data_IF_358949892077
#
_entry.id   IF_358949892077
#
_cell.length_a   1.000
_cell.length_b   1.000
_cell.length_c   1.000
_cell.angle_alpha   90.00
_cell.angle_beta   90.00
_cell.angle_gamma   90.00
#
_symmetry.space_group_name_H-M   'P 1'
#
loop_
_entity.id
_entity.type
_entity.pdbx_description
1 polymer ?
#
# COMPACT_ATOMS: atom_id res chain seq x y z
N UNK A 1 -3.59 -0.54 22.29
CA UNK A 1 -4.94 -0.88 21.70
C UNK A 1 -5.86 0.53 21.93
N UNK A 2 -6.46 1.03 20.69
CA UNK A 2 -7.61 2.20 20.63
C UNK A 2 -8.00 2.09 19.32
N UNK A 3 -8.86 0.95 19.19
CA UNK A 3 -9.48 0.60 18.00
C UNK A 3 -10.70 1.08 17.87
N UNK A 4 -11.36 1.52 19.18
CA UNK A 4 -12.80 1.96 19.00
C UNK A 4 -13.22 3.12 19.05
N UNK A 5 -12.04 4.02 18.76
CA UNK A 5 -12.07 5.74 18.24
C UNK A 5 -12.29 5.72 16.70
N UNK A 6 -11.62 4.95 16.03
CA UNK A 6 -11.44 5.01 14.59
C UNK A 6 -12.63 4.29 14.38
N UNK A 7 -13.63 3.35 14.99
CA UNK A 7 -15.03 3.09 14.61
C UNK A 7 -15.50 3.98 14.21
N UNK A 8 -15.66 5.17 15.05
CA UNK A 8 -16.50 6.50 15.16
C UNK A 8 -16.64 7.31 13.60
N UNK A 9 -15.00 7.13 13.21
CA UNK A 9 -15.31 8.69 12.42
C UNK A 9 -15.32 8.27 10.83
N UNK A 10 -15.68 9.68 10.76
CA UNK A 10 -16.22 9.16 9.27
C UNK A 10 -15.16 9.18 8.09
N UNK A 11 -15.06 8.63 7.01
CA UNK A 11 -14.11 8.81 5.67
C UNK A 11 -13.51 10.80 5.72
N UNK A 12 -14.33 11.48 5.62
CA UNK A 12 -13.88 12.75 5.87
C UNK A 12 -13.14 13.32 6.71
N UNK A 13 -13.59 12.79 7.81
CA UNK A 13 -12.95 12.85 9.22
C UNK A 13 -11.09 11.99 8.90
N UNK A 14 -11.35 11.29 9.12
CA UNK A 14 -9.94 9.79 9.01
C UNK A 14 -9.30 10.56 7.30
N UNK A 15 -9.50 11.51 6.51
CA UNK A 15 -8.72 11.62 5.22
C UNK A 15 -8.02 13.21 5.95
N UNK A 16 -8.19 13.59 7.13
CA UNK A 16 -7.69 14.81 7.93
C UNK A 16 -6.23 14.49 8.70
N UNK A 17 -6.15 12.65 8.70
CA UNK A 17 -4.91 12.28 9.52
C UNK A 17 -3.97 12.43 8.39
N UNK A 18 -3.76 13.08 7.17
CA UNK A 18 -2.99 13.05 5.50
C UNK A 18 -3.06 14.64 5.06
N UNK A 19 -2.58 15.57 5.83
CA UNK A 19 -2.65 16.65 5.74
C UNK A 19 -1.98 17.21 3.92
N UNK A 20 -1.22 16.99 3.91
CA UNK A 20 -0.23 16.75 3.10
C UNK A 20 -0.96 16.37 1.45
N UNK A 21 -1.77 15.09 1.86
CA UNK A 21 -1.88 14.52 0.18
C UNK A 21 -3.40 15.00 0.38
N UNK A 22 -3.98 15.00 1.44
CA UNK A 22 -5.74 14.84 1.47
C UNK A 22 -5.81 15.67 0.49
N UNK A 23 -5.80 16.58 -0.41
CA UNK A 23 -6.38 16.97 -1.75
C UNK A 23 -6.36 16.07 -2.63
N UNK A 24 -5.85 14.78 -2.87
CA UNK A 24 -5.87 13.73 -3.46
C UNK A 24 -6.64 12.65 -2.52
N UNK A 25 -6.95 12.70 -1.90
CA UNK A 25 -7.62 11.49 -0.91
C UNK A 25 -9.16 11.86 -1.25
N UNK A 26 -9.86 10.91 -2.07
CA UNK A 26 -11.27 11.30 -2.52
C UNK A 26 -11.98 10.20 -1.36
N UNK A 27 -12.88 11.16 -0.58
CA UNK A 27 -14.09 10.56 -0.49
C UNK A 27 -15.39 9.62 -0.99
N UNK A 28 -15.39 8.55 -0.49
CA UNK A 28 -16.71 8.18 -1.33
C UNK A 28 -18.01 8.26 -0.06
N UNK A 29 -18.94 9.37 -0.19
CA UNK A 29 -19.56 9.29 0.67
C UNK A 29 -20.57 7.90 0.79
N UNK A 30 -21.34 7.30 -0.47
CA UNK A 30 -21.83 6.04 0.29
C UNK A 30 -21.10 5.06 0.71
N UNK A 31 -20.22 4.72 0.24
CA UNK A 31 -19.33 3.74 1.26
C UNK A 31 -18.62 3.82 2.48
N UNK A 32 -18.41 5.28 2.51
CA UNK A 32 -17.63 5.98 3.19
C UNK A 32 -16.43 5.30 3.54
N UNK A 33 -15.88 4.89 2.42
CA UNK A 33 -14.31 4.76 2.17
C UNK A 33 -13.62 6.05 1.22
N UNK A 34 -12.11 5.82 1.21
CA UNK A 34 -11.12 6.76 0.94
C UNK A 34 -10.37 6.00 -0.30
N UNK A 35 -10.73 6.65 -1.63
CA UNK A 35 -10.26 6.36 -2.44
C UNK A 35 -8.80 7.66 -2.80
N UNK A 36 -7.49 6.44 -3.15
CA UNK A 36 -6.39 7.19 -3.69
C UNK A 36 -6.06 7.96 -5.13
N UNK A 37 -6.08 9.04 -5.12
CA UNK A 37 -5.31 9.85 -6.28
C UNK A 37 -3.58 9.70 -6.57
N UNK A 38 -3.12 9.10 -6.05
CA UNK A 38 -1.52 8.87 -5.92
C UNK A 38 -0.75 8.99 -7.11
N UNK A 39 -1.21 8.78 -8.46
CA UNK A 39 -0.79 8.54 -9.51
C UNK A 39 -1.29 10.06 -9.83
N UNK A 40 -2.25 10.75 -9.32
CA UNK A 40 -1.88 12.25 -10.44
C UNK A 40 -1.49 13.26 -9.29
N UNK A 41 -1.40 12.58 -8.02
CA UNK A 41 -0.71 13.66 -6.81
C UNK A 41 1.14 13.29 -7.22
N UNK A 42 1.43 12.50 -7.79
CA UNK A 42 2.98 12.13 -8.03
C UNK A 42 3.50 13.07 -9.41
N UNK A 43 2.29 13.12 -10.45
CA UNK A 43 2.73 13.45 -11.31
C UNK A 43 2.69 15.23 -11.26
N UNK A 44 1.51 16.01 -10.56
CA UNK A 44 1.93 17.00 -10.30
C UNK A 44 2.92 17.78 -9.09
N UNK A 45 3.15 16.88 -8.07
CA UNK A 45 3.81 17.19 -7.33
C UNK A 45 5.31 16.40 -6.89
N UNK A 46 5.27 15.16 -7.45
CA UNK A 46 6.43 14.54 -7.09
C UNK A 46 7.28 14.86 -7.97
N UNK A 47 7.91 15.87 -8.43
CA UNK A 47 8.75 16.55 -9.67
C UNK A 47 9.16 17.58 -8.70
N UNK A 48 8.73 18.17 -7.92
CA UNK A 48 9.24 19.29 -7.15
C UNK A 48 10.75 19.20 -7.13
N UNK A 49 11.36 20.21 -7.03
CA UNK A 49 13.01 20.72 -6.76
C UNK A 49 13.52 20.24 -5.32
N UNK A 50 14.32 19.43 -5.23
CA UNK A 50 14.47 18.49 -3.65
C UNK A 50 16.23 19.52 -3.26
N UNK A 51 15.97 19.91 -2.05
CA UNK A 51 15.27 19.09 -1.21
C UNK A 51 13.95 19.59 -0.83
N UNK A 52 12.90 18.90 -0.28
CA UNK A 52 11.33 19.36 -0.32
C UNK A 52 11.22 18.67 0.99
N UNK A 53 10.66 19.49 2.33
CA UNK A 53 10.24 18.87 3.60
C UNK A 53 8.95 18.98 3.33
N UNK A 54 8.26 19.52 2.42
CA UNK A 54 6.62 19.08 2.10
C UNK A 54 6.71 17.65 1.65
N UNK A 55 7.48 17.90 0.38
CA UNK A 55 7.38 16.53 -0.61
C UNK A 55 7.51 14.89 0.52
N UNK A 56 8.85 15.19 1.20
CA UNK A 56 8.92 14.58 2.24
C UNK A 56 8.07 13.60 3.22
N UNK A 57 7.08 15.05 3.48
CA UNK A 57 5.80 14.69 4.63
C UNK A 57 5.06 14.32 3.64
N UNK A 58 4.30 14.71 2.41
CA UNK A 58 3.60 13.81 1.74
C UNK A 58 4.24 12.03 1.19
N UNK A 59 5.15 11.83 1.42
CA UNK A 59 5.73 10.75 1.04
C UNK A 59 5.59 10.08 1.62
N UNK A 60 5.77 10.21 2.91
CA UNK A 60 5.55 9.63 4.45
C UNK A 60 3.76 9.07 4.76
N UNK A 61 3.39 10.42 4.49
CA UNK A 61 1.27 10.07 4.42
C UNK A 61 1.39 8.94 3.84
N UNK A 62 1.76 8.98 2.43
CA UNK A 62 1.32 8.23 1.34
C UNK A 62 1.67 6.75 1.72
N UNK A 63 2.86 6.32 2.57
CA UNK A 63 3.26 5.42 3.08
C UNK A 63 2.33 4.66 4.38
N UNK A 64 2.29 5.66 5.32
CA UNK A 64 1.19 5.49 6.46
C UNK A 64 -0.85 5.26 5.61
N UNK A 65 -0.83 5.55 5.00
CA UNK A 65 -1.80 5.80 4.18
C UNK A 65 -2.46 3.98 3.37
N UNK A 66 -1.67 3.77 2.68
CA UNK A 66 -1.77 2.58 2.42
C UNK A 66 -1.65 1.48 2.96
N UNK A 67 -0.35 1.40 4.77
CA UNK A 67 -0.40 0.57 5.40
C UNK A 67 -2.21 0.56 6.57
N UNK A 68 -2.56 2.10 6.59
CA UNK A 68 -4.08 2.18 7.25
C UNK A 68 -4.82 1.34 6.11
N UNK A 69 -5.00 1.74 4.84
CA UNK A 69 -5.92 1.00 3.90
C UNK A 69 -5.75 -0.79 3.77
N UNK A 70 -4.71 -0.92 4.17
CA UNK A 70 -4.71 -2.32 4.12
C UNK A 70 -5.23 -2.98 5.19
N UNK A 71 -5.53 -2.15 6.33
CA UNK A 71 -5.88 -2.89 8.08
C UNK A 71 -7.84 -2.64 7.88
N UNK A 72 -7.76 -1.24 7.29
CA UNK A 72 -8.98 -1.46 6.94
C UNK A 72 -10.09 -2.63 5.98
N UNK A 73 -9.10 -2.90 5.39
CA UNK A 73 -9.65 -4.04 4.08
C UNK A 73 -9.42 -5.75 4.59
N UNK A 74 -9.03 -5.44 6.11
CA UNK A 74 -8.93 -7.03 6.72
C UNK A 74 -9.89 -7.65 6.09
N UNK A 75 -11.30 -7.61 6.80
CA UNK A 75 -12.56 -8.53 6.87
C UNK A 75 -12.87 -8.16 5.33
N UNK A 76 -12.75 -7.30 4.52
CA UNK A 76 -12.85 -7.63 2.81
C UNK A 76 -12.21 -8.78 2.26
N UNK A 77 -10.79 -8.98 2.67
CA UNK A 77 -9.48 -9.70 2.01
C UNK A 77 -9.77 -11.11 3.07
N UNK A 78 -10.76 -11.02 4.02
CA UNK A 78 -10.65 -12.21 4.56
C UNK A 78 -10.96 -13.86 3.85
N UNK A 79 -11.81 -13.53 2.80
CA UNK A 79 -12.28 -14.70 2.63
C UNK A 79 -11.31 -14.99 1.09
N UNK A 80 -10.66 -14.49 0.66
CA UNK A 80 -9.68 -14.40 -0.61
C UNK A 80 -8.16 -14.53 0.04
N UNK A 81 -7.47 -15.64 0.59
CA UNK A 81 -6.27 -15.37 0.80
C UNK A 81 -5.27 -14.90 -0.12
N UNK A 82 -5.57 -15.32 -1.84
CA UNK A 82 -4.99 -14.93 -2.71
C UNK A 82 -5.01 -13.25 -3.02
N UNK A 83 -5.99 -12.85 -3.24
CA UNK A 83 -6.24 -11.55 -3.20
C UNK A 83 -5.69 -10.86 -2.00
N UNK A 84 -5.67 -11.26 -0.97
CA UNK A 84 -4.84 -10.53 0.44
C UNK A 84 -3.87 -10.40 0.34
N UNK A 85 -3.17 -11.32 -0.18
CA UNK A 85 -1.61 -11.58 -0.44
C UNK A 85 -1.12 -10.39 -1.51
N UNK A 86 -1.50 -10.91 -2.75
CA UNK A 86 -1.26 -9.81 -3.68
C UNK A 86 -1.21 -8.51 -2.99
N UNK A 87 -2.40 -8.08 -2.22
CA UNK A 87 -2.58 -6.86 -1.24
C UNK A 87 -1.66 -6.47 -0.53
N UNK A 88 -1.27 -7.04 0.20
CA UNK A 88 0.14 -7.31 1.24
C UNK A 88 1.13 -7.13 0.51
N UNK A 89 1.41 -7.96 -0.32
CA UNK A 89 2.95 -7.75 -1.50
C UNK A 89 2.97 -6.31 -1.81
N UNK A 90 1.76 -5.67 -2.73
CA UNK A 90 1.71 -4.38 -3.32
C UNK A 90 1.69 -3.29 -2.21
N UNK A 91 1.24 -3.15 -1.28
CA UNK A 91 1.53 -2.69 -0.38
C UNK A 91 2.61 -2.36 0.53
N UNK A 92 3.49 -3.15 0.77
CA UNK A 92 5.02 -3.65 1.40
C UNK A 92 5.78 -2.96 0.29
N UNK A 93 5.43 -3.13 -1.02
CA UNK A 93 6.42 -2.67 -1.83
C UNK A 93 5.98 -1.10 -1.81
N UNK A 94 4.72 -0.16 -2.22
CA UNK A 94 4.46 0.54 -2.35
C UNK A 94 5.19 1.62 -1.13
N UNK A 95 4.53 1.49 0.11
CA UNK A 95 5.27 1.61 1.75
C UNK A 95 6.79 1.98 1.57
N UNK A 96 7.51 0.64 1.44
CA UNK A 96 8.90 0.86 0.99
C UNK A 96 9.39 2.20 0.44
N UNK A 97 8.85 1.76 -0.90
CA UNK A 97 9.64 2.98 -2.34
C UNK A 97 9.03 4.22 -1.58
N UNK A 98 7.78 4.56 -1.25
CA UNK A 98 7.29 5.89 -0.46
C UNK A 98 8.33 6.61 0.54
N UNK A 99 8.87 5.67 1.13
CA UNK A 99 9.74 6.11 2.70
C UNK A 99 10.91 6.24 2.03
N UNK A 100 11.96 5.35 0.98
CA UNK A 100 12.79 5.93 -0.13
C UNK A 100 13.08 7.35 -0.47
N UNK A 101 11.55 7.17 -0.75
CA UNK A 101 11.20 8.98 -1.68
C UNK A 101 11.26 9.90 -0.81
N UNK A 102 10.66 9.77 0.95
CA UNK A 102 10.95 10.74 1.56
C UNK A 102 12.39 11.16 2.28
N UNK A 103 13.02 9.91 2.06
CA UNK A 103 14.72 10.20 2.68
C UNK A 103 14.58 11.05 1.70
N UNK A 104 15.10 10.62 0.27
CA UNK A 104 15.37 11.52 -1.19
C UNK A 104 14.76 13.41 -0.70
N UNK A 105 13.97 13.49 -0.30
CA UNK A 105 13.06 14.57 -0.58
C UNK A 105 13.31 15.10 0.78
N UNK A 106 14.03 14.64 1.85
CA UNK A 106 14.97 15.77 2.75
C UNK A 106 16.37 15.59 2.33
N UNK A 107 16.94 15.27 1.38
CA UNK A 107 18.25 15.33 1.05
C UNK A 107 18.82 14.24 2.23
N UNK A 108 18.50 13.32 2.31
CA UNK A 108 19.09 12.14 2.92
C UNK A 108 19.37 11.17 1.83
N UNK A 109 20.44 10.47 2.33
CA UNK A 109 20.58 8.65 1.31
C UNK A 109 19.56 7.70 1.81
N UNK A 110 18.90 7.40 1.20
CA UNK A 110 17.81 6.12 0.96
C UNK A 110 18.79 4.74 1.66
N UNK A 111 19.82 4.78 1.46
CA UNK A 111 20.47 3.48 1.06
C UNK A 111 20.19 2.79 -0.17
N UNK A 112 21.16 1.65 -0.48
CA UNK A 112 20.83 0.91 -1.08
C UNK A 112 19.28 0.41 -1.85
N UNK A 113 18.92 -0.06 -3.00
CA UNK A 113 17.76 -0.39 -3.31
C UNK A 113 17.35 -1.90 -2.66
N UNK A 114 16.75 -2.51 -1.99
CA UNK A 114 16.85 -4.05 -2.19
C UNK A 114 15.72 -4.28 -2.34
N UNK A 115 15.58 -5.54 -3.29
CA UNK A 115 14.48 -6.05 -3.76
C UNK A 115 13.54 -6.96 -2.47
N UNK A 116 12.20 -6.60 -2.84
CA UNK A 116 11.50 -7.21 -1.81
C UNK A 116 11.23 -8.59 -1.20
N UNK A 117 12.35 -10.02 -2.08
CA UNK A 117 12.79 -10.54 -1.76
C UNK A 117 13.88 -10.77 -0.16
N UNK A 118 14.53 -9.58 -0.96
CA UNK A 118 15.62 -9.78 0.72
C UNK A 118 15.17 -8.72 1.94
N UNK A 119 14.03 -7.97 1.38
CA UNK A 119 13.56 -7.30 2.42
C UNK A 119 12.58 -7.84 3.36
N UNK A 120 11.51 -8.89 2.99
CA UNK A 120 10.49 -9.84 3.37
C UNK A 120 10.52 -10.98 2.95
N UNK A 121 11.67 -11.38 3.11
CA UNK A 121 11.63 -13.36 2.82
C UNK A 121 10.56 -13.80 3.18
N UNK A 122 9.47 -13.56 4.16
CA UNK A 122 8.60 -14.50 4.73
C UNK A 122 7.57 -14.26 3.58
N UNK A 123 7.08 -12.72 3.38
CA UNK A 123 6.49 -12.33 1.92
C UNK A 123 7.07 -13.82 0.82
N UNK A 124 7.88 -13.22 0.19
CA UNK A 124 7.95 -13.99 -0.54
C UNK A 124 8.18 -15.48 -0.61
N UNK A 125 8.79 -16.31 0.55
CA UNK A 125 8.00 -18.10 0.96
C UNK A 125 7.10 -17.91 0.50
N UNK A 126 6.08 -17.02 1.19
CA UNK A 126 4.56 -17.44 1.16
C UNK A 126 4.15 -17.37 -0.18
N UNK A 127 4.50 -16.30 -1.05
CA UNK A 127 4.28 -16.26 -2.78
C UNK A 127 4.95 -17.89 -3.14
N UNK A 128 5.85 -17.81 -3.55
CA UNK A 128 6.28 -19.64 -3.54
C UNK A 128 5.66 -20.51 -3.26
N UNK A 129 5.66 -20.72 -1.90
CA UNK A 129 4.34 -21.60 -1.38
C UNK A 129 2.71 -21.46 -2.06
N UNK A 130 2.53 -20.90 -2.33
CA UNK A 130 1.15 -20.09 -3.01
C UNK A 130 1.26 -20.54 -5.05
N UNK A 131 2.58 -20.37 -5.12
CA UNK A 131 2.81 -20.88 -7.05
C UNK A 131 2.95 -21.81 -7.12
N UNK A 132 3.61 -22.75 -5.83
CA UNK A 132 4.20 -24.35 -5.81
C UNK A 132 2.40 -25.01 -6.01
N UNK A 133 1.76 -24.51 -4.81
CA UNK A 133 0.08 -24.58 -4.76
C UNK A 133 -0.88 -24.87 -6.21
N UNK A 134 -0.87 -24.05 -6.63
CA UNK A 134 -0.98 -23.46 -8.24
C UNK A 134 -0.74 -24.42 -9.66
N UNK A 135 0.31 -24.55 -9.71
CA UNK A 135 1.26 -25.34 -10.33
C UNK A 135 0.75 -27.00 -10.58
N UNK A 136 0.93 -27.40 -8.91
CA UNK A 136 0.41 -28.65 -8.33
C UNK A 136 -1.26 -28.98 -8.85
N UNK A 137 -2.02 -28.09 -8.23
CA UNK A 137 -3.51 -28.11 -8.93
C UNK A 137 -3.71 -28.64 -10.42
N UNK A 138 -2.99 -27.35 -11.59
CA UNK A 138 -3.41 -27.24 -12.82
C UNK A 138 -2.57 -28.44 -13.09
N UNK A 139 -1.21 -29.43 -12.70
CA UNK A 139 -0.76 -30.58 -13.10
C UNK A 139 -1.72 -31.43 -12.79
N UNK A 140 -2.70 -31.54 -11.27
CA UNK A 140 -3.32 -32.72 -11.07
C UNK A 140 -4.47 -32.63 -11.96
N UNK A 141 -4.87 -32.05 -12.90
CA UNK A 141 -5.67 -31.29 -13.37
C UNK A 141 -5.93 -31.02 -14.61
N UNK A 142 -4.79 -32.02 -15.66
CA UNK A 142 -4.43 -31.18 -16.96
C UNK A 142 -5.83 -30.89 -17.97
N UNK A 143 -6.35 -30.11 -18.50
CA UNK A 143 -7.29 -29.29 -19.17
C UNK A 143 -7.46 -30.21 -20.25
N UNK A 144 -8.49 -31.56 -20.17
CA UNK A 144 -8.28 -32.44 -21.14
C UNK A 144 -9.18 -31.43 -22.34
N UNK A 145 -8.37 -30.75 -23.09
CA UNK A 145 -8.88 -30.33 -24.44
C UNK A 145 -10.13 -31.18 -25.04
N UNK A 146 -11.26 -30.89 -24.89
CA UNK A 146 -11.73 -31.05 -26.50
C UNK A 146 -11.67 -30.82 -27.69
#
# INVERSE_FOLDING_TARGET
MDTSLESTMTAREMSKRWPNIRPFLRVNPTTNSIEDEYQQWYFTKGRAPLPSMELASAFEEWADFYEFQLRQRADELAGDDHKRARVVEWTEEMTYSLRRCAAEARGEDPGKWLPQRERRPDLHAAKEARTAAIIAEIDAHPHVGT
#
